data_IF_787650825345
#
_entry.id   IF_787650825345
#
_cell.length_a   1.000
_cell.length_b   1.000
_cell.length_c   1.000
_cell.angle_alpha   90.00
_cell.angle_beta   90.00
_cell.angle_gamma   90.00
#
_symmetry.space_group_name_H-M   'P 1'
#
loop_
_entity.id
_entity.type
_entity.pdbx_description
1 polymer ?
#
# COMPACT_ATOMS: atom_id res chain seq x y z
N UNK A 1 -14.39 15.15 5.85
CA UNK A 1 -13.89 14.32 5.57
C UNK A 1 -14.06 13.69 4.14
N UNK A 2 -12.80 13.80 3.56
CA UNK A 2 -13.03 13.38 2.28
C UNK A 2 -13.03 11.96 1.81
N UNK A 3 -13.95 11.49 0.40
CA UNK A 3 -13.93 10.05 0.39
C UNK A 3 -12.78 9.71 -0.56
N UNK A 4 -13.01 8.74 -0.71
CA UNK A 4 -11.62 8.13 -1.80
C UNK A 4 -11.78 8.31 -2.98
N UNK A 5 -10.76 8.59 -3.44
CA UNK A 5 -10.93 8.62 -5.44
C UNK A 5 -10.71 7.68 -5.82
N UNK A 6 -10.80 7.32 -6.68
CA UNK A 6 -11.03 6.38 -7.92
C UNK A 6 -9.52 5.79 -7.71
N UNK A 7 -8.49 6.81 -8.14
CA UNK A 7 -7.63 6.12 -7.98
C UNK A 7 -6.71 4.99 -6.48
N UNK A 8 -7.15 5.92 -5.50
CA UNK A 8 -7.17 5.37 -3.82
C UNK A 8 -7.83 3.94 -3.84
N UNK A 9 -9.33 3.72 -4.42
CA UNK A 9 -9.80 2.71 -4.18
C UNK A 9 -9.58 1.52 -5.60
N UNK A 10 -8.52 2.12 -6.19
CA UNK A 10 -7.72 1.06 -7.67
C UNK A 10 -6.66 0.81 -6.80
N UNK A 11 -5.92 0.91 -5.85
CA UNK A 11 -5.10 0.95 -5.28
C UNK A 11 -4.92 -0.32 -4.36
N UNK A 12 -6.28 0.47 -3.87
CA UNK A 12 -6.47 -1.04 -2.49
C UNK A 12 -7.08 -2.23 -3.24
N UNK A 13 -7.38 -1.87 -3.99
CA UNK A 13 -8.00 -2.99 -4.60
C UNK A 13 -6.99 -4.00 -5.43
N UNK A 14 -5.94 -3.42 -6.14
CA UNK A 14 -4.83 -4.09 -6.15
C UNK A 14 -3.95 -4.54 -5.26
N UNK A 15 -3.73 -3.90 -4.13
CA UNK A 15 -2.94 -4.73 -3.11
C UNK A 15 -3.64 -5.59 -2.41
N UNK A 16 -5.14 -5.78 -3.02
CA UNK A 16 -5.74 -6.97 -2.41
C UNK A 16 -5.68 -8.39 -3.54
N UNK A 17 -5.62 -8.15 -4.23
CA UNK A 17 -5.31 -9.32 -5.63
C UNK A 17 -3.54 -9.75 -5.68
N UNK A 18 -2.27 -8.60 -5.24
CA UNK A 18 -1.25 -9.23 -5.61
C UNK A 18 -0.45 -9.72 -4.28
N UNK A 19 -0.04 -10.24 -4.11
CA UNK A 19 1.04 -10.93 -3.03
C UNK A 19 2.26 -12.08 -3.35
N UNK A 20 2.22 -12.24 -4.86
CA UNK A 20 3.12 -13.91 -5.18
C UNK A 20 4.76 -12.78 -5.24
N UNK A 21 4.83 -12.34 -6.27
CA UNK A 21 6.68 -11.70 -7.00
C UNK A 21 5.85 -10.76 -6.36
N UNK A 22 7.42 -9.97 -5.46
CA UNK A 22 7.61 -8.68 -5.78
C UNK A 22 7.75 -7.69 -6.91
N UNK A 23 8.58 -8.45 -7.81
CA UNK A 23 8.97 -8.01 -9.35
C UNK A 23 8.22 -7.96 -10.26
N UNK A 24 7.27 -9.22 -9.96
CA UNK A 24 6.01 -8.73 -11.01
C UNK A 24 5.18 -7.86 -10.81
N UNK A 25 5.60 -7.40 -9.06
CA UNK A 25 4.03 -6.34 -8.86
C UNK A 25 5.06 -5.10 -9.43
N UNK A 26 6.01 -4.76 -9.24
CA UNK A 26 6.44 -3.36 -9.49
C UNK A 26 6.29 -3.06 -11.38
N UNK A 27 6.39 -4.14 -11.96
CA UNK A 27 6.18 -4.27 -13.40
C UNK A 27 4.27 -4.09 -13.65
N UNK A 28 3.94 -4.72 -12.86
CA UNK A 28 2.44 -4.47 -12.77
C UNK A 28 2.06 -2.88 -12.15
N UNK A 29 2.71 -2.39 -10.99
CA UNK A 29 2.63 -0.63 -10.68
C UNK A 29 2.45 0.15 -11.76
N UNK A 30 3.77 0.13 -12.88
CA UNK A 30 4.21 1.01 -13.58
C UNK A 30 3.04 0.71 -14.94
N UNK A 31 2.38 -0.12 -15.09
CA UNK A 31 1.61 -0.55 -15.99
C UNK A 31 0.26 -0.45 -15.90
N UNK A 32 -0.15 -0.30 -14.48
CA UNK A 32 -1.52 -0.08 -13.90
C UNK A 32 -1.74 0.81 -13.69
N UNK A 33 -0.62 1.67 -13.22
CA UNK A 33 -0.88 3.41 -12.36
C UNK A 33 0.06 3.84 -12.95
N UNK A 34 0.85 3.57 -13.81
CA UNK A 34 1.98 4.72 -14.92
C UNK A 34 2.66 5.73 -13.69
N UNK A 35 3.28 5.05 -12.45
CA UNK A 35 3.86 5.25 -11.80
C UNK A 35 5.07 4.55 -11.32
N UNK A 36 5.98 4.93 -10.72
CA UNK A 36 7.31 4.14 -10.00
C UNK A 36 6.80 3.49 -9.14
N UNK A 37 7.50 2.58 -8.71
CA UNK A 37 7.26 1.22 -7.19
C UNK A 37 7.39 2.78 -6.18
N UNK A 38 7.99 3.17 -6.39
CA UNK A 38 8.70 4.21 -5.07
C UNK A 38 7.83 5.10 -4.94
N UNK A 39 7.04 5.38 -5.57
CA UNK A 39 5.82 6.67 -5.48
C UNK A 39 4.96 5.70 -5.51
N UNK A 40 4.51 4.80 -5.92
CA UNK A 40 3.32 4.27 -6.02
C UNK A 40 3.24 3.86 -4.11
N UNK A 41 4.76 3.32 -3.70
CA UNK A 41 4.71 2.88 -2.19
C UNK A 41 4.73 4.23 -1.31
N UNK A 42 4.58 5.31 -1.71
CA UNK A 42 5.10 6.45 -0.67
C UNK A 42 3.10 6.58 -0.94
N UNK A 43 1.87 6.95 -1.73
CA UNK A 43 1.05 6.97 -2.02
C UNK A 43 0.39 6.30 -1.07
N UNK A 44 0.46 4.80 -1.17
CA UNK A 44 -0.07 3.86 -0.35
C UNK A 44 0.15 3.83 1.09
N UNK A 45 1.29 4.48 1.26
CA UNK A 45 1.70 4.43 2.91
C UNK A 45 0.75 5.64 3.46
N UNK A 46 0.60 6.95 2.39
CA UNK A 46 -0.30 7.72 2.64
C UNK A 46 -1.74 7.67 3.04
N UNK A 47 -2.09 6.45 1.72
CA UNK A 47 -3.22 5.96 1.70
C UNK A 47 -3.92 5.18 2.73
N UNK A 48 -2.73 4.17 3.58
CA UNK A 48 -3.63 3.44 4.29
C UNK A 48 -3.02 3.99 5.99
N UNK A 49 -3.16 5.28 6.12
CA UNK A 49 -3.13 5.92 7.39
C UNK A 49 -4.56 6.63 7.28
N UNK A 50 -5.38 7.02 6.43
CA UNK A 50 -6.47 7.43 6.22
C UNK A 50 -7.83 6.78 7.18
N UNK A 51 -9.10 7.32 7.68
CA UNK A 51 -9.97 6.33 8.48
C UNK A 51 -10.87 6.19 7.04
N UNK A 52 -10.44 6.99 5.84
CA UNK A 52 -11.41 6.37 4.65
C UNK A 52 -11.00 5.08 4.34
N UNK A 53 -10.14 4.68 4.03
CA UNK A 53 -9.42 3.30 3.81
C UNK A 53 -9.51 2.20 4.82
N UNK A 54 -9.46 2.57 5.66
CA UNK A 54 -9.82 1.56 6.90
C UNK A 54 -11.44 1.35 6.85
N UNK A 55 -12.34 2.05 6.21
CA UNK A 55 -13.65 2.12 6.39
C UNK A 55 -14.23 1.15 5.27
N UNK A 56 -13.21 1.58 4.37
CA UNK A 56 -13.41 0.77 2.86
C UNK A 56 -12.79 -0.44 3.11
N UNK A 57 -11.92 -0.97 3.43
CA UNK A 57 -11.67 -2.44 3.22
C UNK A 57 -10.61 -2.80 4.62
N UNK A 58 -11.16 -2.59 5.85
CA UNK A 58 -10.57 -2.68 7.13
C UNK A 58 -9.49 -4.07 7.37
N UNK A 59 -9.97 -5.16 6.78
CA UNK A 59 -9.27 -6.33 6.98
C UNK A 59 -7.64 -5.82 5.88
N UNK A 60 -7.88 -5.40 4.74
CA UNK A 60 -6.97 -4.93 3.61
C UNK A 60 -5.88 -4.01 4.70
N UNK A 61 -6.43 -3.15 4.75
CA UNK A 61 -5.67 -1.73 5.63
C UNK A 61 -4.64 -2.58 6.99
N UNK A 62 -5.62 -3.71 7.75
CA UNK A 62 -4.97 -3.64 8.65
C UNK A 62 -3.96 -4.36 8.78
N UNK A 63 -3.74 -5.15 7.35
CA UNK A 63 -2.55 -6.23 7.07
C UNK A 63 -1.41 -5.43 6.51
N UNK A 64 -1.82 -4.64 5.49
CA UNK A 64 -0.74 -3.30 4.89
C UNK A 64 0.12 -2.53 6.76
N UNK A 65 -1.00 -1.81 7.26
CA UNK A 65 -0.17 -1.55 8.07
C UNK A 65 0.89 -2.64 9.31
N UNK A 66 0.45 -3.47 9.37
CA UNK A 66 1.33 -4.00 9.95
C UNK A 66 2.58 -4.82 9.53
N UNK A 67 2.35 -5.01 7.88
CA UNK A 67 3.64 -5.39 7.16
C UNK A 67 4.37 -3.89 7.03
N UNK A 68 4.20 -2.91 7.21
CA UNK A 68 4.93 -1.72 7.51
C UNK A 68 5.82 -1.69 8.56
N UNK A 69 4.65 -1.73 9.73
CA UNK A 69 5.55 -1.64 11.07
C UNK A 69 6.14 -2.79 11.32
N UNK A 70 6.37 -3.91 10.59
CA UNK A 70 7.67 -5.02 10.91
C UNK A 70 8.61 -4.66 10.04
N UNK A 71 8.46 -4.07 8.41
CA UNK A 71 9.49 -3.55 8.07
C UNK A 71 10.34 -2.22 8.90
N UNK A 72 9.37 -1.33 9.27
CA UNK A 72 9.76 -0.25 9.89
C UNK A 72 10.88 -0.98 11.67
N UNK A 73 10.53 -1.97 12.14
CA UNK A 73 11.27 -2.77 13.12
C UNK A 73 12.34 -3.09 12.99
N UNK A 74 12.31 -3.73 11.55
CA UNK A 74 13.33 -4.68 11.39
C UNK A 74 14.42 -3.86 11.12
N UNK A 75 14.50 -2.53 10.38
CA UNK A 75 15.10 -1.33 10.02
C UNK A 75 15.46 -0.55 11.31
N UNK A 76 15.11 -0.20 12.05
CA UNK A 76 15.10 -0.32 13.89
C UNK A 76 16.50 -1.03 13.92
N UNK A 77 16.01 -2.23 14.30
CA UNK A 77 16.82 -3.30 15.00
C UNK A 77 18.43 -3.09 14.31
N UNK A 78 18.55 -3.07 13.18
CA UNK A 78 19.44 -2.72 11.88
C UNK A 78 20.57 -1.54 12.22
N UNK A 79 20.10 -0.69 12.92
CA UNK A 79 20.55 0.68 12.57
C UNK A 79 20.95 0.62 14.41
N UNK A 80 20.37 -0.36 15.40
CA UNK A 80 20.97 -0.13 17.18
C UNK A 80 22.16 -1.06 16.99
#
# INVERSE_FOLDING_TARGET
>A
MQPLTELEMRMLAFERSWWQSPGAKEREILEAFGTSPTRYYQLLNELIDRPEAARFDPVLVARLRRRRAKRNKLRSGRES
#
